data_IF_026022308535
#
_entry.id   IF_026022308535
#
_cell.length_a   1.000
_cell.length_b   1.000
_cell.length_c   1.000
_cell.angle_alpha   90.00
_cell.angle_beta   90.00
_cell.angle_gamma   90.00
#
_symmetry.space_group_name_H-M   'P 1'
#
loop_
_entity.id
_entity.type
_entity.pdbx_description
1 polymer ?
#
# COMPACT_ATOMS: atom_id res chain seq x y z
N UNK A 1 -22.45 85.05 -29.34
CA UNK A 1 -21.43 84.06 -28.23
C UNK A 1 -22.76 83.73 -27.24
N UNK A 2 -22.73 82.64 -27.48
CA UNK A 2 -23.35 81.87 -26.20
C UNK A 2 -24.42 80.00 -26.93
N UNK A 3 -24.13 80.25 -27.94
CA UNK A 3 -24.47 78.04 -28.29
C UNK A 3 -23.31 76.95 -28.01
N UNK A 4 -22.17 77.15 -28.62
CA UNK A 4 -21.34 76.53 -28.22
C UNK A 4 -21.12 76.39 -27.01
N UNK A 5 -21.04 77.30 -26.16
CA UNK A 5 -20.41 76.87 -24.38
C UNK A 5 -21.71 76.39 -23.85
N UNK A 6 -22.91 76.48 -24.20
CA UNK A 6 -24.15 75.59 -23.34
C UNK A 6 -24.08 73.96 -23.85
N UNK A 7 -23.45 73.81 -25.26
CA UNK A 7 -23.34 72.42 -25.67
C UNK A 7 -22.05 71.79 -24.72
N UNK A 8 -21.22 72.37 -25.08
CA UNK A 8 -20.00 71.88 -23.90
C UNK A 8 -20.85 71.61 -22.20
N UNK A 9 -20.99 72.49 -21.87
CA UNK A 9 -21.48 72.19 -20.32
C UNK A 9 -22.22 70.72 -20.27
N UNK A 10 -23.21 70.90 -21.29
CA UNK A 10 -24.15 69.74 -21.33
C UNK A 10 -23.81 68.39 -21.41
N UNK A 11 -22.62 68.15 -22.46
CA UNK A 11 -21.92 67.31 -22.42
C UNK A 11 -20.62 66.30 -21.15
N UNK A 12 -20.23 67.91 -20.75
CA UNK A 12 -19.16 67.45 -19.76
C UNK A 12 -19.95 66.73 -18.23
N UNK A 13 -21.29 67.44 -18.37
CA UNK A 13 -22.02 66.94 -17.08
C UNK A 13 -23.23 65.28 -17.55
N UNK A 14 -23.36 65.32 -18.45
CA UNK A 14 -23.44 64.10 -19.23
C UNK A 14 -22.47 63.26 -18.86
N UNK A 15 -21.24 63.51 -18.96
CA UNK A 15 -20.19 62.62 -18.80
C UNK A 15 -19.72 62.34 -17.26
N UNK A 16 -20.22 63.29 -16.75
CA UNK A 16 -20.09 63.21 -15.31
C UNK A 16 -21.14 61.90 -14.47
N UNK A 17 -22.58 62.05 -15.21
CA UNK A 17 -23.40 61.49 -14.72
C UNK A 17 -23.16 60.03 -15.06
N UNK A 18 -23.04 59.93 -16.46
CA UNK A 18 -22.36 58.56 -16.93
C UNK A 18 -21.47 57.83 -16.14
N UNK A 19 -20.30 58.48 -15.61
CA UNK A 19 -18.93 58.06 -14.75
C UNK A 19 -19.66 57.34 -13.29
N UNK A 20 -20.87 58.48 -12.72
CA UNK A 20 -21.05 57.82 -11.89
C UNK A 20 -21.87 57.07 -11.28
N UNK A 21 -22.88 56.85 -12.48
CA UNK A 21 -23.87 55.64 -12.45
C UNK A 21 -23.21 54.20 -13.07
N UNK A 22 -21.72 54.55 -13.91
CA UNK A 22 -20.59 52.91 -13.82
C UNK A 22 -20.37 52.79 -12.78
N UNK A 23 -19.80 53.66 -11.54
CA UNK A 23 -19.22 53.85 -10.42
C UNK A 23 -20.07 52.94 -9.78
N UNK A 24 -21.11 53.46 -8.91
CA UNK A 24 -22.46 52.54 -8.26
C UNK A 24 -22.63 51.40 -8.88
N UNK A 25 -22.73 50.73 -10.06
CA UNK A 25 -22.44 49.52 -10.60
C UNK A 25 -21.54 48.82 -10.34
N UNK A 26 -20.60 49.29 -10.31
CA UNK A 26 -19.40 48.56 -9.81
C UNK A 26 -18.97 48.28 -8.73
N UNK A 27 -19.44 49.60 -7.78
CA UNK A 27 -19.87 48.85 -6.02
C UNK A 27 -20.37 48.56 -5.79
N UNK A 28 -21.54 48.03 -6.67
CA UNK A 28 -22.83 47.33 -6.35
C UNK A 28 -22.21 45.83 -6.80
N UNK A 29 -21.59 45.08 -7.74
CA UNK A 29 -20.75 44.60 -8.21
C UNK A 29 -20.09 43.69 -7.26
N UNK A 30 -19.06 44.75 -6.60
CA UNK A 30 -18.12 44.64 -5.57
C UNK A 30 -18.81 43.95 -4.29
N UNK A 31 -19.48 44.57 -3.58
CA UNK A 31 -20.27 44.46 -2.72
C UNK A 31 -20.88 42.79 -3.09
N UNK A 32 -21.71 42.80 -4.07
CA UNK A 32 -22.04 40.95 -4.27
C UNK A 32 -21.18 40.55 -4.21
N UNK A 33 -19.97 40.46 -4.74
CA UNK A 33 -19.14 39.37 -4.80
C UNK A 33 -18.07 39.41 -3.09
N UNK A 34 -18.15 40.36 -2.66
CA UNK A 34 -17.73 39.97 -1.18
C UNK A 34 -18.48 39.40 -0.49
N UNK A 35 -19.81 39.56 -0.46
CA UNK A 35 -20.79 39.06 0.24
C UNK A 35 -20.85 37.25 -0.44
N UNK A 36 -20.90 36.83 -1.14
CA UNK A 36 -20.87 35.42 -1.92
C UNK A 36 -19.45 35.10 -1.29
N UNK A 37 -18.28 35.45 -1.52
CA UNK A 37 -16.63 35.09 -0.55
C UNK A 37 -17.30 34.92 0.64
N UNK A 38 -17.80 35.43 1.73
CA UNK A 38 -18.10 35.82 2.78
C UNK A 38 -18.83 34.46 2.99
N UNK A 39 -19.81 33.93 2.34
CA UNK A 39 -20.90 33.28 2.75
C UNK A 39 -19.80 31.84 2.20
N UNK A 40 -19.01 31.60 1.20
CA UNK A 40 -18.33 30.69 0.55
C UNK A 40 -17.04 30.36 1.67
N UNK A 41 -16.62 31.49 2.24
CA UNK A 41 -15.83 31.36 3.56
C UNK A 41 -16.74 30.66 5.33
N UNK A 42 -17.61 30.96 4.99
CA UNK A 42 -18.10 30.67 6.31
C UNK A 42 -18.56 28.91 5.95
N UNK A 43 -19.00 28.51 4.46
CA UNK A 43 -19.39 27.14 4.25
C UNK A 43 -17.84 26.44 4.37
N UNK A 44 -16.95 27.06 3.85
CA UNK A 44 -15.94 26.21 3.91
C UNK A 44 -15.19 26.06 5.73
N UNK A 45 -15.42 27.16 6.33
CA UNK A 45 -15.07 26.90 7.84
C UNK A 45 -15.85 25.85 8.60
N UNK A 46 -17.37 25.83 7.81
CA UNK A 46 -18.27 24.56 8.84
C UNK A 46 -17.72 23.50 8.16
N UNK A 47 -17.23 23.33 7.20
CA UNK A 47 -17.14 22.02 6.78
C UNK A 47 -15.48 21.49 7.41
N UNK A 48 -14.78 22.43 7.82
CA UNK A 48 -13.29 22.27 8.28
C UNK A 48 -13.39 21.87 9.79
N UNK A 49 -14.45 22.47 10.06
CA UNK A 49 -14.72 22.36 11.72
C UNK A 49 -15.43 20.81 12.16
N UNK A 50 -15.96 20.29 11.14
CA UNK A 50 -17.40 19.17 10.88
C UNK A 50 -15.90 18.07 10.53
N UNK A 51 -15.09 18.15 9.91
CA UNK A 51 -14.18 17.08 9.61
C UNK A 51 -13.27 17.15 10.85
N UNK A 52 -12.67 17.91 11.54
CA UNK A 52 -11.77 17.90 12.70
C UNK A 52 -12.81 17.42 13.96
N UNK A 53 -14.26 17.46 13.93
CA UNK A 53 -14.64 17.03 14.79
C UNK A 53 -14.61 15.32 14.64
N UNK A 54 -15.13 14.69 13.24
CA UNK A 54 -14.40 13.61 12.55
C UNK A 54 -13.43 12.68 13.23
N UNK A 55 -12.05 13.76 12.69
CA UNK A 55 -10.76 13.16 13.21
C UNK A 55 -10.45 13.05 14.30
N UNK A 56 -10.93 14.11 15.33
CA UNK A 56 -10.94 13.63 17.03
C UNK A 56 -11.39 12.47 17.45
N UNK A 57 -13.02 12.15 16.96
CA UNK A 57 -13.36 11.33 17.09
C UNK A 57 -12.92 9.59 16.78
N UNK A 58 -12.28 9.89 15.64
CA UNK A 58 -11.20 8.77 15.29
C UNK A 58 -10.24 8.33 16.39
N UNK A 59 -9.56 9.38 16.78
CA UNK A 59 -8.57 9.83 17.69
C UNK A 59 -8.76 9.13 18.79
N UNK A 60 -9.68 9.35 19.22
CA UNK A 60 -10.47 8.72 20.86
C UNK A 60 -10.62 7.07 20.41
N UNK A 61 -11.11 6.55 19.56
CA UNK A 61 -11.62 5.29 19.06
C UNK A 61 -9.94 4.68 18.99
N UNK A 62 -9.03 4.82 17.96
CA UNK A 62 -8.01 4.27 18.02
C UNK A 62 -7.18 4.69 19.11
N UNK A 63 -7.05 5.08 19.72
CA UNK A 63 -6.97 5.36 22.07
C UNK A 63 -7.11 4.32 22.44
N UNK A 64 -8.36 4.23 22.23
CA UNK A 64 -9.07 3.16 23.28
C UNK A 64 -8.81 1.40 22.25
N UNK A 65 -8.79 1.49 21.05
CA UNK A 65 -8.38 0.71 20.40
C UNK A 65 -6.73 -0.03 20.94
N UNK A 66 -6.13 0.73 20.86
CA UNK A 66 -4.59 0.79 21.27
C UNK A 66 -4.47 0.39 22.96
N UNK A 67 -5.69 0.58 23.77
CA UNK A 67 -5.82 0.02 25.07
C UNK A 67 -5.92 -0.98 25.11
N UNK A 68 -7.09 -1.80 24.20
CA UNK A 68 -7.76 -3.10 24.30
C UNK A 68 -6.13 -4.37 24.35
N UNK A 69 -5.31 -3.41 22.76
CA UNK A 69 -4.27 -4.10 22.32
C UNK A 69 -3.27 -3.93 23.64
N UNK A 70 -3.15 -3.34 24.20
CA UNK A 70 -2.23 -3.27 25.31
C UNK A 70 -2.48 -4.54 27.12
N UNK A 71 -3.59 -4.64 26.79
CA UNK A 71 -4.13 -5.60 27.45
C UNK A 71 -4.61 -6.78 27.39
N UNK A 72 -4.90 -7.18 26.06
CA UNK A 72 -4.95 -8.19 25.16
C UNK A 72 -3.17 -8.52 25.29
N UNK A 73 -2.13 -8.18 25.11
CA UNK A 73 -0.59 -8.44 25.24
C UNK A 73 -0.43 -9.25 26.48
N UNK A 74 -0.71 -8.27 27.31
CA UNK A 74 -0.57 -8.59 29.23
C UNK A 74 -1.16 -10.09 29.60
N UNK A 75 -2.30 -9.89 29.00
CA UNK A 75 -3.16 -11.43 28.96
C UNK A 75 -2.22 -12.55 28.31
N UNK A 76 -2.01 -12.07 27.46
CA UNK A 76 -1.03 -13.28 26.23
C UNK A 76 0.08 -13.49 26.92
N UNK A 77 0.70 -12.75 27.54
CA UNK A 77 2.00 -12.89 28.48
C UNK A 77 1.95 -13.91 29.44
N UNK A 78 0.73 -13.62 29.66
CA UNK A 78 0.35 -14.38 31.64
C UNK A 78 0.21 -15.79 30.97
N UNK A 79 -0.83 -16.02 30.04
CA UNK A 79 -1.30 -17.10 29.46
C UNK A 79 0.03 -18.02 28.97
N UNK A 80 1.56 -17.32 28.54
CA UNK A 80 2.14 -18.12 28.02
C UNK A 80 3.14 -18.33 29.20
N UNK A 81 3.10 -17.34 30.17
CA UNK A 81 3.61 -17.98 31.68
C UNK A 81 3.34 -19.20 32.01
N UNK A 82 1.85 -19.36 32.36
CA UNK A 82 1.27 -20.12 33.10
C UNK A 82 0.95 -21.32 32.18
N UNK A 83 1.52 -21.63 30.78
CA UNK A 83 1.74 -23.23 29.73
C UNK A 83 3.31 -23.04 30.28
N UNK A 84 3.96 -22.19 29.96
CA UNK A 84 5.41 -22.89 30.52
C UNK A 84 5.72 -23.47 32.02
N UNK A 85 4.83 -23.11 32.65
CA UNK A 85 5.12 -23.33 33.94
C UNK A 85 4.61 -25.44 34.20
N UNK A 86 3.13 -25.00 33.27
CA UNK A 86 2.52 -26.72 33.02
C UNK A 86 3.40 -27.44 32.32
N UNK A 87 4.00 -26.70 31.51
CA UNK A 87 5.26 -27.89 30.77
C UNK A 87 5.85 -28.47 31.70
N UNK A 88 6.67 -27.84 32.23
CA UNK A 88 7.68 -27.59 33.78
C UNK A 88 7.31 -29.13 34.44
N UNK A 89 5.70 -28.65 34.99
CA UNK A 89 5.74 -29.90 35.91
C UNK A 89 4.97 -31.08 35.15
N UNK A 90 5.09 -31.22 33.80
CA UNK A 90 4.54 -32.33 33.35
C UNK A 90 5.64 -33.10 32.67
N UNK A 91 6.83 -32.68 32.97
CA UNK A 91 8.48 -33.55 32.73
C UNK A 91 8.56 -34.70 33.46
N UNK A 92 8.46 -35.91 32.32
CA UNK A 92 8.55 -37.09 33.73
C UNK A 92 10.45 -37.21 33.88
N UNK A 93 10.90 -37.63 35.07
CA UNK A 93 12.07 -37.98 35.78
C UNK A 93 12.42 -39.11 34.70
N UNK A 94 13.17 -38.57 33.94
CA UNK A 94 14.34 -39.47 33.05
C UNK A 94 15.48 -38.82 32.40
N UNK A 95 16.85 -39.56 32.89
CA UNK A 95 18.24 -38.90 32.46
C UNK A 95 19.08 -38.02 33.14
N UNK A 96 19.42 -38.31 34.21
CA UNK A 96 20.27 -37.79 34.29
C UNK A 96 21.52 -38.42 33.59
N UNK A 97 22.55 -37.03 32.70
CA UNK A 97 24.06 -37.54 32.58
C UNK A 97 24.36 -36.78 31.07
N UNK A 98 25.18 -36.03 31.34
CA UNK A 98 26.50 -35.27 30.89
C UNK A 98 26.72 -34.27 30.58
N UNK A 99 27.65 -33.33 31.35
CA UNK A 99 28.24 -32.50 31.53
C UNK A 99 29.25 -32.04 29.99
N UNK A 100 28.89 -31.61 29.56
CA UNK A 100 29.95 -30.47 29.10
C UNK A 100 29.94 -28.67 28.67
N UNK A 101 30.40 -27.91 29.45
CA UNK A 101 30.80 -26.80 28.81
C UNK A 101 30.79 -25.70 27.67
N UNK A 102 29.89 -25.07 27.05
CA UNK A 102 30.53 -24.02 26.01
C UNK A 102 28.89 -23.15 25.97
N UNK A 103 29.97 -22.14 25.97
CA UNK A 103 29.12 -20.64 25.78
C UNK A 103 28.68 -20.53 24.50
N UNK A 104 27.39 -20.23 24.24
CA UNK A 104 27.19 -20.18 22.52
C UNK A 104 25.66 -19.75 22.62
N UNK A 105 25.74 -18.20 22.09
CA UNK A 105 24.22 -17.66 22.16
C UNK A 105 22.93 -18.91 21.66
N UNK A 106 22.12 -18.52 22.79
CA UNK A 106 20.97 -19.39 21.94
C UNK A 106 20.31 -18.84 20.82
N UNK A 107 20.80 -18.84 19.04
CA UNK A 107 19.77 -19.16 17.75
C UNK A 107 18.71 -19.86 18.94
N UNK A 108 17.66 -19.03 18.15
CA UNK A 108 16.49 -19.98 18.16
C UNK A 108 16.35 -20.83 17.05
N UNK A 109 16.46 -22.04 17.24
CA UNK A 109 16.14 -23.18 16.18
C UNK A 109 15.05 -23.63 16.31
N UNK A 110 14.42 -22.89 15.41
CA UNK A 110 13.08 -24.04 14.94
C UNK A 110 13.44 -25.30 14.30
N UNK A 111 13.09 -26.05 15.32
CA UNK A 111 12.94 -27.58 14.85
C UNK A 111 12.45 -27.98 13.64
N UNK A 112 12.77 -27.50 12.58
CA UNK A 112 12.52 -28.15 11.17
C UNK A 112 12.31 -29.60 10.95
N UNK A 113 11.70 -30.09 11.04
CA UNK A 113 10.74 -31.16 10.17
C UNK A 113 11.83 -31.42 9.12
N UNK A 114 12.21 -32.13 8.09
CA UNK A 114 12.19 -31.80 7.10
C UNK A 114 11.04 -31.95 6.31
N UNK A 115 10.76 -30.56 5.63
CA UNK A 115 9.55 -29.97 4.60
C UNK A 115 9.83 -30.39 3.93
N UNK A 116 9.01 -31.24 3.10
CA UNK A 116 8.97 -31.97 1.75
C UNK A 116 8.75 -30.61 1.08
N UNK A 117 9.70 -30.04 -0.11
CA UNK A 117 9.26 -29.16 -0.87
C UNK A 117 8.00 -29.53 -1.83
N UNK A 118 7.45 -30.79 -2.28
CA UNK A 118 6.47 -30.99 -3.14
C UNK A 118 5.42 -31.90 -2.51
N UNK A 119 4.34 -31.98 -3.00
CA UNK A 119 3.27 -33.08 -2.41
C UNK A 119 3.39 -34.51 -3.34
N UNK A 120 2.98 -35.21 -2.78
CA UNK A 120 2.80 -36.39 -3.60
C UNK A 120 2.25 -36.53 -5.30
N UNK A 121 1.71 -35.17 -5.47
CA UNK A 121 1.11 -35.17 -6.99
C UNK A 121 1.72 -33.88 -7.56
N UNK A 122 3.09 -33.79 -6.98
CA UNK A 122 3.94 -33.01 -7.35
C UNK A 122 3.50 -31.32 -7.50
N UNK A 123 2.73 -30.88 -6.41
CA UNK A 123 2.68 -29.28 -6.38
C UNK A 123 3.75 -29.26 -5.18
N UNK A 124 3.80 -27.90 -6.09
CA UNK A 124 5.11 -27.52 -4.28
C UNK A 124 4.28 -27.05 -3.17
N UNK A 125 4.86 -26.97 -2.13
CA UNK A 125 4.11 -26.89 -0.89
C UNK A 125 4.70 -25.40 -0.24
N UNK A 126 4.27 -24.23 -0.82
CA UNK A 126 4.52 -22.68 -0.20
C UNK A 126 4.56 -22.44 1.05
N UNK A 127 5.25 -21.95 2.13
CA UNK A 127 4.98 -21.52 3.03
C UNK A 127 4.05 -20.15 3.19
N UNK A 128 4.03 -18.99 4.29
CA UNK A 128 3.48 -18.05 4.60
C UNK A 128 4.23 -17.02 3.89
N UNK A 129 5.77 -17.27 3.88
CA UNK A 129 6.21 -16.14 2.69
C UNK A 129 7.38 -16.84 1.78
N UNK A 130 7.59 -16.61 0.20
CA UNK A 130 8.18 -17.51 -0.64
C UNK A 130 9.15 -16.71 -1.08
N UNK A 131 10.56 -17.05 -1.57
CA UNK A 131 11.17 -16.21 -2.59
C UNK A 131 10.28 -16.25 -4.16
N UNK A 132 10.12 -14.85 -4.65
CA UNK A 132 9.85 -15.32 -5.95
C UNK A 132 11.07 -14.27 -6.89
N UNK A 133 11.20 -15.01 -8.39
CA UNK A 133 11.94 -14.53 -9.23
C UNK A 133 11.52 -14.06 -10.40
N UNK A 134 11.52 -12.93 -10.63
CA UNK A 134 11.42 -11.92 -11.57
C UNK A 134 12.25 -12.72 -12.71
N UNK A 135 11.60 -13.46 -13.60
CA UNK A 135 12.71 -14.00 -14.44
C UNK A 135 13.74 -13.27 -15.28
N UNK A 136 12.29 -11.99 -16.41
CA UNK A 136 12.88 -11.13 -16.76
C UNK A 136 13.68 -10.54 -16.30
N UNK A 137 14.31 -10.36 -15.40
CA UNK A 137 15.25 -9.29 -14.70
C UNK A 137 15.70 -9.75 -13.75
N UNK A 138 15.77 -10.84 -13.43
CA UNK A 138 16.56 -11.42 -12.66
C UNK A 138 16.60 -11.05 -11.12
N UNK A 139 15.78 -10.51 -10.24
CA UNK A 139 15.11 -10.32 -9.44
C UNK A 139 14.46 -11.14 -8.90
N UNK A 140 15.15 -11.66 -7.45
CA UNK A 140 13.80 -11.90 -6.52
C UNK A 140 13.66 -11.18 -4.82
N UNK A 141 12.06 -11.64 -5.30
CA UNK A 141 11.86 -10.54 -3.96
C UNK A 141 10.90 -11.73 -3.08
N UNK A 142 10.97 -11.58 -1.31
CA UNK A 142 10.05 -12.22 -0.66
C UNK A 142 9.00 -11.44 -0.68
N UNK A 143 8.01 -12.26 -0.69
CA UNK A 143 6.86 -12.25 -1.08
C UNK A 143 6.14 -12.74 -0.01
N UNK A 144 4.45 -12.56 0.52
CA UNK A 144 3.95 -12.73 1.70
C UNK A 144 3.07 -13.60 0.15
N UNK A 145 2.90 -15.12 0.94
CA UNK A 145 1.76 -15.62 0.17
C UNK A 145 0.20 -15.40 0.97
N UNK A 146 -0.37 -14.92 0.09
CA UNK A 146 -2.05 -14.74 0.09
C UNK A 146 -3.36 -15.13 -0.54
N UNK A 147 -3.72 -15.96 -0.32
CA UNK A 147 -4.84 -17.29 -0.71
C UNK A 147 -6.26 -15.99 -1.04
N UNK A 148 -6.50 -15.12 0.03
CA UNK A 148 -7.08 -14.00 -0.30
C UNK A 148 -7.36 -13.03 -1.60
N UNK A 149 -6.46 -12.83 -2.20
CA UNK A 149 -5.78 -12.42 -3.40
C UNK A 149 -5.35 -12.92 -4.36
N UNK A 150 -6.98 -12.04 -5.84
CA UNK A 150 -6.89 -13.03 -6.95
C UNK A 150 -5.67 -12.50 -8.04
N UNK A 151 -4.88 -12.03 -8.06
CA UNK A 151 -3.98 -11.46 -8.78
C UNK A 151 -2.52 -11.37 -7.50
N UNK A 152 -1.52 -11.27 -7.91
CA UNK A 152 -0.12 -10.82 -7.37
C UNK A 152 -0.31 -9.60 -7.47
N UNK A 153 0.66 -8.99 -5.78
CA UNK A 153 1.12 -7.79 -6.17
C UNK A 153 2.12 -7.69 -5.86
N UNK A 154 2.83 -6.09 -6.75
CA UNK A 154 4.36 -5.86 -6.83
C UNK A 154 4.25 -4.28 -6.50
N UNK A 155 5.34 -3.94 -5.70
CA UNK A 155 5.31 -2.81 -5.17
C UNK A 155 6.10 -1.70 -6.58
N UNK A 156 5.47 -0.67 -7.08
CA UNK A 156 5.51 -0.16 -8.00
C UNK A 156 5.80 1.52 -7.32
N UNK A 157 6.23 2.43 -8.46
CA UNK A 157 6.39 3.42 -8.31
C UNK A 157 6.71 3.98 -9.32
N UNK A 158 6.50 5.43 -9.70
CA UNK A 158 6.92 5.99 -11.09
C UNK A 158 6.23 5.42 -12.26
N UNK A 159 4.84 5.08 -11.93
CA UNK A 159 4.29 4.15 -12.89
C UNK A 159 4.06 4.99 -14.61
N UNK A 160 4.40 4.54 -16.25
CA UNK A 160 4.09 5.16 -16.91
C UNK A 160 3.83 4.26 -17.66
N UNK A 161 2.74 4.96 -19.17
CA UNK A 161 1.99 4.09 -19.98
C UNK A 161 2.64 4.28 -21.39
N UNK A 162 2.68 3.29 -22.24
CA UNK A 162 3.10 3.65 -23.41
C UNK A 162 3.26 2.26 -24.17
N UNK A 163 3.16 2.61 -25.49
CA UNK A 163 3.13 1.65 -26.07
C UNK A 163 4.42 1.04 -27.46
N UNK A 164 4.52 -0.05 -27.56
CA UNK A 164 5.51 -0.55 -28.45
C UNK A 164 4.91 -1.55 -29.29
N UNK A 165 5.34 -1.73 -30.47
CA UNK A 165 4.58 -3.07 -31.21
C UNK A 165 2.90 -3.08 -31.73
N UNK A 166 2.76 -2.13 -31.17
CA UNK A 166 0.87 -2.20 -31.05
C UNK A 166 0.72 -2.63 -29.76
N UNK A 167 1.14 -2.81 -29.03
CA UNK A 167 0.83 -3.54 -27.30
C UNK A 167 0.73 -2.14 -26.39
N UNK A 168 0.12 -2.40 -25.19
CA UNK A 168 -0.01 -1.34 -24.72
C UNK A 168 1.25 -1.73 -23.27
N UNK A 169 1.95 -1.46 -22.80
CA UNK A 169 3.02 -1.56 -21.82
C UNK A 169 3.03 -0.69 -20.85
N UNK A 170 3.72 -0.79 -19.38
CA UNK A 170 3.27 0.05 -18.29
C UNK A 170 5.28 -0.50 -17.71
N UNK A 171 5.71 0.82 -17.95
CA UNK A 171 7.18 1.32 -16.61
C UNK A 171 7.14 1.77 -16.10
N UNK A 172 7.82 0.95 -15.13
CA UNK A 172 7.67 1.43 -13.46
C UNK A 172 8.83 1.24 -12.49
N UNK A 173 8.83 1.84 -11.49
CA UNK A 173 10.12 1.57 -10.88
C UNK A 173 9.83 0.86 -9.38
N UNK A 174 10.56 0.16 -9.28
CA UNK A 174 10.83 -1.23 -8.22
C UNK A 174 11.91 -0.81 -7.11
N UNK A 175 11.43 0.36 -5.84
CA UNK A 175 12.45 0.04 -5.08
C UNK A 175 13.14 -0.90 -4.49
N UNK A 176 14.29 -0.61 -4.09
CA UNK A 176 14.81 -1.66 -3.13
C UNK A 176 14.72 -1.47 -1.49
N UNK A 177 15.39 -2.10 -0.66
CA UNK A 177 15.79 -1.86 0.44
C UNK A 177 16.11 -0.56 0.82
N UNK A 178 17.25 -0.14 -0.13
CA UNK A 178 18.31 1.14 0.60
C UNK A 178 17.30 1.83 -0.19
N UNK A 179 16.25 2.01 -1.14
CA UNK A 179 15.78 2.84 -1.93
C UNK A 179 16.14 3.34 -3.14
N UNK A 180 17.25 2.80 -3.70
CA UNK A 180 17.60 2.35 -5.05
C UNK A 180 16.33 1.88 -6.18
N UNK A 181 15.88 2.62 -7.01
CA UNK A 181 15.11 2.42 -7.90
C UNK A 181 15.78 1.38 -8.93
N UNK A 182 15.07 0.22 -9.36
CA UNK A 182 15.09 -0.31 -10.51
C UNK A 182 14.31 -0.53 -11.47
N UNK A 183 14.09 0.22 -13.25
CA UNK A 183 13.60 0.47 -13.94
C UNK A 183 13.04 -1.08 -14.47
N UNK A 184 11.77 -1.42 -14.55
CA UNK A 184 11.28 -2.77 -14.72
C UNK A 184 10.12 -2.37 -15.94
N UNK A 185 9.12 -3.65 -16.64
CA UNK A 185 8.30 -2.23 -17.90
C UNK A 185 7.31 -4.40 -17.77
N UNK A 186 6.35 -4.35 -18.14
CA UNK A 186 5.16 -5.42 -17.65
C UNK A 186 4.37 -5.13 -19.27
N UNK A 187 3.85 -5.87 -19.73
CA UNK A 187 2.77 -5.90 -20.58
C UNK A 187 1.47 -5.61 -20.06
N UNK A 188 0.64 -4.61 -20.27
CA UNK A 188 -0.36 -4.17 -20.08
C UNK A 188 -1.45 -5.35 -20.14
N UNK A 189 -2.05 -5.95 -19.40
CA UNK A 189 -3.07 -6.70 -19.28
C UNK A 189 -4.58 -6.50 -19.41
N UNK A 190 -4.82 -5.35 -18.44
CA UNK A 190 -6.20 -4.53 -18.03
C UNK A 190 -5.75 -3.53 -16.61
N UNK A 191 -6.71 -2.27 -16.72
CA UNK A 191 -7.08 -1.86 -15.65
C UNK A 191 -7.74 -2.47 -14.42
N UNK A 192 -7.49 -2.53 -13.49
CA UNK A 192 -8.31 -3.03 -11.81
C UNK A 192 -8.76 -1.37 -11.13
N UNK A 193 -10.27 -1.76 -11.16
CA UNK A 193 -10.93 -0.69 -10.63
C UNK A 193 -10.58 -0.85 -9.39
N UNK A 194 -9.88 -0.29 -7.84
CA UNK A 194 -10.18 -0.64 -6.55
C UNK A 194 -11.19 0.56 -5.96
N UNK A 195 -12.07 0.33 -5.31
CA UNK A 195 -13.30 0.64 -4.56
C UNK A 195 -12.27 1.14 -3.03
N UNK A 196 -12.13 2.18 -2.69
CA UNK A 196 -11.40 2.36 -1.41
C UNK A 196 -12.82 2.61 -0.61
N UNK A 197 -12.74 1.66 0.05
CA UNK A 197 -13.88 2.10 1.18
C UNK A 197 -13.90 3.29 2.01
N UNK A 198 -13.15 4.24 2.14
CA UNK A 198 -12.35 5.26 2.88
C UNK A 198 -12.53 6.40 1.96
N UNK A 199 -12.73 6.55 0.94
CA UNK A 199 -12.67 7.97 0.08
C UNK A 199 -13.91 7.90 -1.18
N UNK A 200 -14.69 9.18 -0.69
CA UNK A 200 -16.16 9.03 -1.16
C UNK A 200 -16.14 8.90 -2.71
N UNK A 201 -14.76 9.27 -3.45
CA UNK A 201 -15.00 9.70 -5.25
C UNK A 201 -13.79 9.29 -5.78
N UNK A 202 -13.27 7.93 -5.43
CA UNK A 202 -11.87 7.78 -5.80
C UNK A 202 -11.91 6.20 -6.40
N UNK A 203 -12.47 5.96 -7.42
CA UNK A 203 -12.01 4.60 -8.28
C UNK A 203 -10.71 4.87 -8.64
N UNK A 204 -9.71 4.36 -8.09
CA UNK A 204 -8.15 3.97 -8.52
C UNK A 204 -8.21 3.25 -9.45
N UNK A 205 -7.46 3.66 -10.03
CA UNK A 205 -7.31 2.28 -11.60
C UNK A 205 -5.62 2.14 -11.30
N UNK A 206 -5.51 0.67 -11.46
CA UNK A 206 -4.20 0.04 -11.23
C UNK A 206 -3.68 -0.62 -12.31
N UNK A 207 -2.78 -0.16 -12.44
CA UNK A 207 -2.43 -1.29 -13.60
C UNK A 207 -2.40 -2.90 -13.34
N UNK A 208 -2.40 -3.63 -13.91
CA UNK A 208 -2.55 -5.17 -14.43
C UNK A 208 -1.26 -5.51 -15.18
N UNK A 209 0.16 -6.22 -14.91
CA UNK A 209 0.88 -5.94 -16.45
C UNK A 209 1.13 -7.77 -16.04
N UNK A 210 1.60 -8.48 -17.06
CA UNK A 210 2.26 -10.25 -17.04
C UNK A 210 3.31 -9.67 -17.25
N UNK A 211 3.87 -10.33 -15.91
CA UNK A 211 5.27 -11.16 -16.51
C UNK A 211 5.86 -12.52 -16.19
N UNK A 212 6.93 -12.90 -16.17
CA UNK A 212 7.40 -14.45 -15.92
C UNK A 212 7.89 -14.36 -14.56
N UNK A 213 7.20 -15.23 -13.22
CA UNK A 213 7.26 -15.21 -12.03
C UNK A 213 8.11 -16.88 -11.70
N UNK A 214 9.30 -17.22 -11.00
CA UNK A 214 9.33 -18.45 -10.21
C UNK A 214 9.13 -18.60 -8.78
N UNK A 215 8.43 -19.99 -8.93
CA UNK A 215 9.09 -19.77 -7.13
C UNK A 215 8.97 -21.25 -7.11
N UNK A 216 10.10 -21.86 -6.29
CA UNK A 216 10.70 -23.40 -6.45
C UNK A 216 10.57 -23.77 -7.81
N UNK A 217 10.31 -24.35 -8.01
CA UNK A 217 10.29 -25.46 -9.45
C UNK A 217 9.33 -25.09 -10.63
N UNK A 218 8.20 -23.86 -9.97
CA UNK A 218 6.98 -23.60 -10.99
C UNK A 218 7.45 -22.00 -11.50
N UNK A 219 7.69 -22.10 -12.75
CA UNK A 219 7.76 -20.83 -13.15
C UNK A 219 6.76 -20.70 -14.59
N UNK A 220 6.08 -19.69 -14.56
CA UNK A 220 4.80 -19.67 -15.42
C UNK A 220 4.56 -18.27 -15.52
N UNK A 221 3.56 -17.24 -16.22
CA UNK A 221 3.98 -15.77 -16.71
C UNK A 221 2.51 -15.61 -15.60
N UNK A 222 2.70 -14.83 -15.04
CA UNK A 222 1.69 -14.21 -13.92
C UNK A 222 1.37 -13.24 -13.98
N UNK A 223 0.04 -12.02 -13.83
CA UNK A 223 -0.46 -11.14 -13.80
C UNK A 223 -0.11 -10.34 -12.25
N UNK A 224 0.02 -9.35 -11.98
CA UNK A 224 0.85 -8.40 -11.24
C UNK A 224 -0.42 -7.09 -11.03
N UNK A 225 -0.86 -6.57 -10.08
CA UNK A 225 -1.39 -5.21 -9.54
C UNK A 225 -0.29 -4.63 -9.66
N UNK A 226 -0.26 -3.47 -10.10
CA UNK A 226 1.08 -2.54 -9.96
C UNK A 226 0.38 -1.65 -8.56
N UNK A 227 1.21 -1.61 -7.51
CA UNK A 227 0.68 -0.95 -6.24
C UNK A 227 2.11 -0.31 -5.58
N UNK A 228 1.69 1.15 -5.08
CA UNK A 228 2.46 1.78 -3.96
C UNK A 228 2.39 0.91 -2.78
N UNK A 229 3.33 -0.08 -2.44
CA UNK A 229 3.47 -0.87 -1.20
C UNK A 229 4.33 -0.13 0.47
N UNK A 230 5.07 0.93 -0.17
CA UNK A 230 5.99 1.74 0.77
C UNK A 230 5.37 1.55 1.79
N UNK A 231 4.24 1.35 2.53
CA UNK A 231 3.95 1.57 3.93
C UNK A 231 3.91 0.10 3.91
N UNK A 232 3.93 -1.39 3.25
CA UNK A 232 3.84 -2.45 3.53
C UNK A 232 5.31 -3.44 3.66
N UNK A 233 5.42 -4.18 4.22
CA UNK A 233 6.58 -5.56 4.79
C UNK A 233 6.84 -6.01 3.61
N UNK A 234 6.06 -6.68 2.64
CA UNK A 234 6.72 -7.31 1.07
C UNK A 234 5.88 -6.22 0.19
N UNK A 235 7.43 -6.61 -0.71
CA UNK A 235 7.31 -5.76 -1.84
C UNK A 235 6.37 -6.73 -2.71
N UNK A 236 6.59 -7.72 -2.94
CA UNK A 236 5.75 -9.16 -3.94
C UNK A 236 4.66 -9.90 -2.88
N UNK A 237 3.53 -9.97 -3.54
CA UNK A 237 2.25 -10.28 -2.72
C UNK A 237 2.25 -11.56 -4.00
N UNK A 238 2.18 -12.92 -3.44
CA UNK A 238 1.33 -14.33 -3.91
C UNK A 238 -0.03 -14.48 -4.10
N UNK A 239 -0.88 -14.08 -5.31
CA UNK A 239 -2.29 -14.34 -5.38
C UNK A 239 -2.26 -15.63 -5.91
N UNK A 240 -3.49 -15.95 -5.98
CA UNK A 240 -4.05 -16.84 -6.25
C UNK A 240 -3.92 -17.48 -7.71
N UNK A 241 -4.11 -16.60 -8.61
CA UNK A 241 -3.87 -17.16 -9.84
C UNK A 241 -2.54 -17.62 -10.18
N UNK A 242 -1.55 -17.21 -9.81
CA UNK A 242 -0.09 -17.57 -9.63
C UNK A 242 -0.41 -19.25 -8.63
N UNK A 243 -0.64 -19.16 -7.50
CA UNK A 243 -0.93 -20.46 -7.02
C UNK A 243 -1.99 -21.55 -7.33
N UNK A 244 -2.74 -21.25 -8.19
CA UNK A 244 -3.52 -22.03 -8.93
C UNK A 244 -3.33 -23.34 -9.06
N UNK A 245 -3.63 -24.41 -9.19
CA UNK A 245 -3.31 -25.61 -9.69
C UNK A 245 -1.85 -26.65 -9.27
N UNK A 246 -0.60 -25.38 -9.28
CA UNK A 246 0.69 -25.95 -8.98
C UNK A 246 1.46 -25.66 -7.66
N UNK A 247 0.41 -25.18 -6.31
CA UNK A 247 1.03 -24.99 -5.25
C UNK A 247 -0.13 -25.06 -4.10
N UNK A 248 0.26 -25.87 -2.89
CA UNK A 248 -0.40 -26.02 -1.22
C UNK A 248 0.22 -25.21 -0.73
N UNK A 249 -0.68 -24.54 0.17
CA UNK A 249 -0.10 -23.24 0.76
C UNK A 249 -0.41 -23.86 2.56
N UNK A 250 0.93 -24.18 3.35
CA UNK A 250 1.07 -24.46 4.55
C UNK A 250 1.79 -23.07 4.97
N UNK A 251 0.77 -22.31 5.72
CA UNK A 251 1.04 -21.41 6.62
C UNK A 251 2.03 -21.33 7.78
N UNK A 252 2.28 -22.98 8.13
CA UNK A 252 3.23 -23.41 9.43
C UNK A 252 4.98 -23.14 8.48
N UNK A 253 5.26 -22.99 7.53
CA UNK A 253 6.01 -22.84 7.06
C UNK A 253 6.19 -21.20 6.55
N UNK A 254 7.58 -21.07 6.34
CA UNK A 254 8.55 -20.05 5.89
C UNK A 254 9.46 -20.51 4.40
N UNK A 255 9.90 -19.51 3.55
CA UNK A 255 10.88 -19.94 2.69
C UNK A 255 10.75 -21.19 2.07
N UNK A 256 10.13 -21.96 2.29
CA UNK A 256 10.22 -23.69 1.73
C UNK A 256 11.00 -23.79 0.74
N UNK A 257 10.67 -23.09 -0.34
CA UNK A 257 10.73 -23.16 -1.48
C UNK A 257 12.14 -23.03 -1.62
N UNK A 258 12.60 -22.36 -0.69
CA UNK A 258 14.52 -21.50 -1.00
C UNK A 258 14.60 -20.39 -1.82
N UNK A 259 15.74 -19.90 -1.62
CA UNK A 259 15.99 -18.69 -2.50
C UNK A 259 16.52 -18.90 -3.69
N UNK A 260 16.13 -18.30 -4.93
CA UNK A 260 16.59 -18.77 -6.00
C UNK A 260 17.99 -18.08 -5.99
N UNK A 261 18.70 -17.94 -7.27
CA UNK A 261 19.58 -17.56 -8.10
C UNK A 261 18.91 -16.53 -9.03
N UNK A 262 19.72 -15.01 -8.33
CA UNK A 262 19.23 -13.73 -8.74
C UNK A 262 20.77 -12.46 -8.69
N UNK A 263 20.42 -11.43 -8.97
CA UNK A 263 21.15 -10.52 -9.92
C UNK A 263 21.06 -9.67 -8.59
N UNK A 264 19.79 -9.80 -7.44
CA UNK A 264 19.38 -8.30 -6.83
C UNK A 264 18.50 -9.35 -6.03
N UNK A 265 18.54 -8.98 -4.80
CA UNK A 265 17.42 -9.79 -4.22
C UNK A 265 16.75 -8.30 -3.22
N UNK A 266 15.36 -8.59 -3.12
CA UNK A 266 14.62 -7.89 -1.92
C UNK A 266 14.03 -8.23 -0.86
N UNK A 267 14.70 -8.35 0.36
CA UNK A 267 13.89 -9.08 1.90
C UNK A 267 12.71 -8.10 1.69
N UNK A 268 12.33 -8.50 2.82
CA UNK A 268 11.53 -7.70 3.82
C UNK A 268 11.26 -7.01 4.35
N UNK A 269 10.82 -5.60 4.31
CA UNK A 269 11.36 -4.00 4.59
C UNK A 269 10.69 -4.51 6.90
N UNK A 270 11.89 -3.64 7.36
CA UNK A 270 11.50 -3.99 9.01
C UNK A 270 10.33 -2.61 9.20
N UNK A 271 9.54 -2.96 9.51
CA UNK A 271 8.57 -2.16 9.99
C UNK A 271 9.30 -1.35 11.74
N UNK A 272 9.30 -0.12 11.26
CA UNK A 272 9.39 0.46 12.62
C UNK A 272 8.53 0.73 13.69
#
# INVERSE_FOLDING_TARGET
MNRTTALLSALLLAGCVQNASQMDTRLQELAAAQDELRAGNSSSSEAIMTELRNIREKQEETASLAGQIRDLRAENSHLLKEMAALKRDRAPAAAQSSQSAGTAEKEVVYSSKPSTKKSADGKIIAGSEEWGLLEDYEIALLGRTDTGAATSGLHAVNIEHFERDGKKWVGFDLPDLDGQLHHLEGRLVRSAAIVQSSNSDGTQERPVVQMKLKVGDVSKKAEFTLVDRSHMQYSLLLGREFMKDDVIVDIGLEQNQGRPEASLYIGKKKMK
#
